data_IF_736764643976
#
_entry.id   IF_736764643976
#
_cell.length_a   1.000
_cell.length_b   1.000
_cell.length_c   1.000
_cell.angle_alpha   90.00
_cell.angle_beta   90.00
_cell.angle_gamma   90.00
#
_symmetry.space_group_name_H-M   'P 1'
#
loop_
_entity.id
_entity.type
_entity.pdbx_description
1 polymer ?
#
# COMPACT_ATOMS: atom_id res chain seq x y z
N UNK A 1 4.73 30.77 -2.27
CA UNK A 1 2.86 29.49 -2.65
C UNK A 1 3.47 28.50 -1.55
N UNK A 2 2.82 28.43 0.07
CA UNK A 2 2.73 27.53 0.85
C UNK A 2 1.81 26.59 0.24
N UNK A 3 1.98 25.11 -0.01
CA UNK A 3 1.84 23.72 -0.39
C UNK A 3 0.60 23.61 0.97
N UNK A 4 -0.42 23.22 1.10
CA UNK A 4 -1.04 22.98 2.01
C UNK A 4 -0.57 21.31 2.61
N UNK A 5 -0.16 21.21 3.69
CA UNK A 5 -0.52 19.05 3.76
C UNK A 5 -1.60 18.77 3.55
N UNK A 6 -1.34 18.25 2.14
CA UNK A 6 -2.00 17.45 1.47
C UNK A 6 -2.56 16.42 3.21
N UNK A 7 -4.35 15.99 3.31
CA UNK A 7 -4.56 15.15 4.45
C UNK A 7 -4.77 13.60 3.62
N UNK A 8 -3.40 13.06 3.79
CA UNK A 8 -3.14 11.95 3.76
C UNK A 8 -3.39 11.20 4.68
N UNK A 9 -4.64 10.11 4.54
CA UNK A 9 -4.97 8.87 5.31
C UNK A 9 -3.57 8.80 6.11
N UNK A 10 -3.62 8.64 7.89
CA UNK A 10 -2.70 8.39 8.67
C UNK A 10 -2.19 6.79 8.05
N UNK A 11 -0.99 6.71 8.20
CA UNK A 11 -0.09 5.65 7.54
C UNK A 11 -0.30 4.53 9.06
N UNK A 12 -0.47 2.94 8.88
CA UNK A 12 -0.54 1.78 9.88
C UNK A 12 -0.27 2.04 10.74
N UNK A 13 1.50 2.40 10.61
CA UNK A 13 2.66 3.04 11.57
C UNK A 13 1.64 3.75 12.36
N UNK A 14 1.43 4.98 11.95
CA UNK A 14 1.01 6.13 13.01
C UNK A 14 -0.78 6.14 13.86
N UNK A 15 -1.28 5.44 13.19
CA UNK A 15 -2.33 4.57 13.90
C UNK A 15 -1.72 3.69 14.88
N UNK A 16 -0.85 2.51 14.76
CA UNK A 16 -0.38 1.91 15.95
C UNK A 16 0.38 2.58 16.87
N UNK A 17 1.17 3.64 16.97
CA UNK A 17 1.65 4.53 17.62
C UNK A 17 0.75 5.64 18.19
N UNK A 18 -0.15 6.01 18.12
CA UNK A 18 -1.39 6.33 18.74
C UNK A 18 -2.15 5.54 19.67
N UNK A 19 -2.68 4.54 19.12
CA UNK A 19 -3.67 3.56 19.56
C UNK A 19 -2.00 2.58 20.90
N UNK A 20 -0.61 3.02 21.22
CA UNK A 20 0.11 2.52 21.85
C UNK A 20 -0.01 3.76 23.08
N UNK A 21 -0.48 5.00 22.61
CA UNK A 21 -0.37 6.35 23.40
C UNK A 21 -1.41 6.09 24.08
N UNK A 22 -2.48 5.82 23.77
CA UNK A 22 -3.88 5.53 24.23
C UNK A 22 -3.83 4.95 25.15
N UNK A 23 -3.57 3.74 24.89
CA UNK A 23 -3.18 2.21 25.65
C UNK A 23 -2.36 2.58 27.20
N UNK A 24 -1.63 3.27 27.13
CA UNK A 24 -0.81 4.19 27.76
C UNK A 24 -1.57 4.84 29.20
N UNK A 25 -2.48 5.78 28.43
CA UNK A 25 -2.87 6.94 29.15
C UNK A 25 -4.49 6.52 29.95
N UNK A 26 -4.85 5.16 29.12
CA UNK A 26 -6.23 4.18 29.81
C UNK A 26 -5.28 3.58 30.68
N UNK A 27 -4.08 3.07 30.86
CA UNK A 27 -3.73 2.58 32.09
C UNK A 27 -3.26 3.02 33.52
N UNK A 28 -2.89 4.52 32.91
CA UNK A 28 -2.47 5.23 33.80
C UNK A 28 -4.12 5.94 34.59
N UNK A 29 -5.11 5.79 33.77
CA UNK A 29 -6.29 6.67 34.35
C UNK A 29 -7.16 5.12 35.11
N UNK A 30 -7.00 4.20 34.68
CA UNK A 30 -7.41 3.29 35.66
C UNK A 30 -6.55 2.91 36.78
N UNK A 31 -5.39 3.42 36.94
CA UNK A 31 -4.63 3.20 38.25
C UNK A 31 -5.33 4.35 38.94
N UNK A 32 -5.39 5.40 38.53
CA UNK A 32 -5.84 6.83 39.53
C UNK A 32 -7.22 6.49 39.92
N UNK A 33 -8.05 5.97 39.53
CA UNK A 33 -9.71 5.29 39.59
C UNK A 33 -9.35 4.49 40.53
N UNK A 34 -8.23 3.16 40.70
CA UNK A 34 -7.92 2.31 42.02
C UNK A 34 -7.42 3.07 42.41
N UNK A 35 -6.46 3.67 42.77
CA UNK A 35 -5.87 4.42 43.75
C UNK A 35 -6.48 5.32 44.50
N UNK A 36 -7.88 5.53 44.74
CA UNK A 36 -8.85 6.10 45.23
C UNK A 36 -8.87 7.88 44.91
N UNK A 37 -7.72 8.34 44.45
CA UNK A 37 -7.56 9.68 43.85
C UNK A 37 -8.91 10.41 42.88
N UNK A 38 -8.96 9.18 42.22
CA UNK A 38 -10.04 9.45 41.11
C UNK A 38 -11.87 8.98 41.63
N UNK A 39 -11.74 8.75 43.42
CA UNK A 39 -13.17 8.91 43.67
C UNK A 39 -14.02 9.68 43.56
N UNK A 40 -13.96 10.93 42.94
CA UNK A 40 -14.61 11.90 42.53
C UNK A 40 -15.15 11.77 41.03
N UNK A 41 -15.78 11.06 40.49
CA UNK A 41 -16.41 10.44 39.03
C UNK A 41 -16.90 11.91 38.65
N UNK A 42 -17.16 12.67 39.65
CA UNK A 42 -17.94 14.38 39.36
C UNK A 42 -17.18 15.35 38.96
N UNK A 43 -15.42 14.62 39.10
CA UNK A 43 -14.50 15.81 38.73
C UNK A 43 -14.20 16.34 37.19
N UNK A 44 -14.26 17.40 37.17
CA UNK A 44 -14.50 18.20 35.66
C UNK A 44 -13.37 17.37 35.09
N UNK A 45 -12.24 17.54 35.05
CA UNK A 45 -10.83 17.26 34.76
C UNK A 45 -10.82 15.80 34.25
N UNK A 46 -11.61 15.05 34.92
CA UNK A 46 -11.38 12.93 35.12
C UNK A 46 -12.28 13.20 33.67
N UNK A 47 -13.71 13.43 33.80
CA UNK A 47 -14.64 13.67 32.67
C UNK A 47 -14.18 14.61 31.23
N UNK A 48 -13.11 15.42 31.30
CA UNK A 48 -12.48 15.78 30.00
C UNK A 48 -11.50 14.72 29.41
N UNK A 49 -10.99 14.14 30.51
CA UNK A 49 -9.86 13.21 29.73
C UNK A 49 -10.71 11.92 28.78
N UNK A 50 -11.32 11.77 29.54
CA UNK A 50 -12.63 10.65 29.11
C UNK A 50 -12.76 10.77 27.47
N UNK A 51 -13.21 12.07 27.74
CA UNK A 51 -14.08 12.61 26.59
C UNK A 51 -12.78 12.91 25.28
N UNK A 52 -11.61 12.89 25.51
CA UNK A 52 -10.34 13.49 24.66
C UNK A 52 -10.15 11.84 24.41
N UNK A 53 -9.99 11.02 25.10
CA UNK A 53 -9.60 9.40 24.85
C UNK A 53 -10.70 8.73 23.74
N UNK A 54 -11.78 9.09 24.32
CA UNK A 54 -12.77 8.84 23.32
C UNK A 54 -12.90 8.97 21.55
N UNK A 55 -12.28 10.71 21.64
CA UNK A 55 -12.31 11.02 20.96
C UNK A 55 -10.96 10.71 19.76
N UNK A 56 -10.20 10.37 20.64
CA UNK A 56 -8.67 9.86 19.93
C UNK A 56 -8.71 8.65 19.37
N UNK A 57 -9.86 7.05 20.11
CA UNK A 57 -9.98 6.16 19.34
C UNK A 57 -11.19 6.33 18.69
N UNK A 58 -11.80 6.85 18.72
CA UNK A 58 -12.45 6.90 17.71
C UNK A 58 -12.04 7.57 16.24
N UNK A 59 -10.76 8.74 16.14
CA UNK A 59 -10.29 8.96 15.40
C UNK A 59 -9.50 7.76 14.64
N UNK A 60 -8.77 6.96 15.59
CA UNK A 60 -8.26 5.77 15.28
C UNK A 60 -9.02 4.77 14.28
N UNK A 61 -10.16 4.61 14.96
CA UNK A 61 -11.03 4.15 14.14
C UNK A 61 -11.46 4.40 13.04
N UNK A 62 -12.23 5.45 12.87
CA UNK A 62 -12.87 6.47 11.47
C UNK A 62 -11.13 5.95 10.24
N UNK A 63 -9.96 5.99 10.76
CA UNK A 63 -8.72 6.17 10.22
C UNK A 63 -8.48 4.32 9.68
N UNK A 64 -8.89 3.61 10.36
CA UNK A 64 -8.98 2.65 10.13
C UNK A 64 -9.72 1.64 9.35
N UNK A 65 -11.23 2.38 9.25
CA UNK A 65 -12.38 2.07 8.43
C UNK A 65 -12.03 2.46 7.28
N UNK A 66 -11.29 3.45 6.62
CA UNK A 66 -10.70 4.02 5.81
C UNK A 66 -9.63 3.24 4.91
N UNK A 67 -8.46 2.83 5.94
CA UNK A 67 -7.78 1.41 5.21
C UNK A 67 -8.51 0.04 4.74
N UNK A 68 -9.99 0.45 5.68
CA UNK A 68 -10.17 -1.24 4.69
C UNK A 68 -10.94 -0.88 3.06
N UNK A 69 -10.74 0.17 3.11
CA UNK A 69 -11.07 0.24 1.14
C UNK A 69 -10.15 -0.18 0.21
N UNK A 70 -8.51 0.11 0.99
CA UNK A 70 -7.76 -0.19 0.28
C UNK A 70 -6.71 -1.85 -0.08
N UNK A 71 -7.00 -2.25 1.03
CA UNK A 71 -6.78 -3.63 1.77
C UNK A 71 -7.50 -4.44 0.61
N UNK A 72 -6.72 -5.26 -0.05
CA UNK A 72 -6.84 -6.17 -0.51
C UNK A 72 -6.53 -7.48 -0.18
N UNK A 73 -5.56 -7.86 0.62
CA UNK A 73 -5.15 -8.91 1.35
C UNK A 73 -6.68 -9.07 2.52
N UNK A 74 -6.54 -10.71 2.21
CA UNK A 74 -7.89 -11.57 3.21
C UNK A 74 -7.70 -11.21 4.67
N UNK A 75 -6.41 -11.44 4.73
CA UNK A 75 -5.56 -11.65 6.31
C UNK A 75 -5.37 -10.61 6.77
N UNK A 76 -5.38 -9.06 6.41
CA UNK A 76 -5.27 -8.11 6.52
C UNK A 76 -6.74 -7.63 6.61
N UNK A 77 -8.19 -7.20 5.96
CA UNK A 77 -9.10 -7.44 5.83
C UNK A 77 -9.59 -7.92 7.49
N UNK A 78 -9.51 -9.03 7.84
CA UNK A 78 -10.23 -9.38 8.49
C UNK A 78 -9.31 -9.13 10.18
N UNK A 79 -8.51 -8.44 10.21
CA UNK A 79 -7.30 -8.01 11.34
C UNK A 79 -8.24 -6.19 11.02
N UNK A 80 -8.39 -6.06 10.30
CA UNK A 80 -9.18 -4.16 10.37
C UNK A 80 -10.18 -4.57 10.67
N UNK A 81 -11.03 -5.89 10.42
CA UNK A 81 -12.69 -5.95 10.77
C UNK A 81 -12.63 -5.90 12.77
N UNK A 82 -11.41 -7.17 12.81
CA UNK A 82 -11.71 -7.33 14.39
C UNK A 82 -10.91 -6.29 15.15
N UNK A 83 -9.86 -5.52 14.53
CA UNK A 83 -9.83 -4.47 15.08
C UNK A 83 -10.91 -3.39 15.55
N UNK A 84 -11.33 -3.07 14.50
CA UNK A 84 -12.75 -2.09 14.15
C UNK A 84 -13.76 -2.27 15.60
N UNK A 85 -13.95 -3.92 15.85
CA UNK A 85 -15.13 -4.35 16.73
C UNK A 85 -14.57 -4.22 18.21
N UNK A 86 -13.38 -4.39 18.08
CA UNK A 86 -12.68 -4.25 19.74
C UNK A 86 -12.80 -2.87 20.27
N UNK A 87 -12.28 -2.30 18.96
CA UNK A 87 -12.51 -0.62 19.12
C UNK A 87 -13.62 -0.04 19.86
N UNK A 88 -14.67 -0.16 18.98
CA UNK A 88 -16.19 -0.06 19.74
C UNK A 88 -16.19 -0.70 20.95
N UNK A 89 -15.86 -1.67 21.29
CA UNK A 89 -16.47 -2.45 22.66
C UNK A 89 -15.30 -1.52 23.50
N UNK A 90 -14.26 -0.94 23.53
CA UNK A 90 -13.78 0.39 24.10
C UNK A 90 -13.80 1.16 24.07
N UNK A 91 -15.05 1.54 23.16
CA UNK A 91 -15.61 2.84 23.47
C UNK A 91 -16.68 3.66 23.89
N UNK A 92 -17.19 1.95 24.35
CA UNK A 92 -18.49 1.97 25.02
C UNK A 92 -18.02 1.83 26.81
N UNK A 93 -16.69 0.83 26.47
CA UNK A 93 -15.92 1.39 28.00
C UNK A 93 -15.42 2.57 28.32
N UNK A 94 -14.88 3.44 27.99
CA UNK A 94 -14.98 4.08 27.91
C UNK A 94 -15.62 5.36 28.18
N UNK A 95 -16.79 5.04 27.36
CA UNK A 95 -18.06 6.09 27.45
C UNK A 95 -18.88 6.10 28.70
N UNK A 96 -18.62 4.56 29.30
CA UNK A 96 -19.41 4.27 30.23
C UNK A 96 -18.65 4.33 31.88
N UNK A 97 -17.03 4.89 31.41
CA UNK A 97 -16.00 5.44 32.53
C UNK A 97 -15.89 3.80 33.28
N UNK A 98 -16.09 2.57 32.54
CA UNK A 98 -15.63 1.48 33.33
C UNK A 98 -14.42 0.24 32.66
N UNK A 99 -13.40 1.21 33.24
CA UNK A 99 -12.05 1.07 32.12
C UNK A 99 -11.65 -0.33 33.61
N UNK A 100 -11.93 -1.29 32.99
CA UNK A 100 -11.53 -2.81 33.52
C UNK A 100 -10.60 -3.66 32.58
N UNK A 101 -9.95 -4.26 33.44
CA UNK A 101 -8.82 -5.63 33.24
C UNK A 101 -8.78 -6.02 31.58
N UNK A 102 -10.56 -6.46 31.29
CA UNK A 102 -10.66 -6.46 30.31
C UNK A 102 -10.61 -5.88 29.10
N UNK A 103 -10.82 -4.59 29.29
CA UNK A 103 -10.75 -3.03 28.25
C UNK A 103 -9.08 -3.30 27.79
N UNK A 104 -7.93 -2.93 28.99
CA UNK A 104 -6.82 -2.94 28.60
C UNK A 104 -6.21 -4.37 28.20
N UNK A 105 -6.49 -5.50 28.23
CA UNK A 105 -6.45 -6.41 27.48
C UNK A 105 -7.27 -6.59 26.17
N UNK A 106 -8.03 -5.82 25.72
CA UNK A 106 -8.40 -5.78 24.49
C UNK A 106 -7.66 -4.49 23.65
N UNK A 107 -7.30 -3.67 24.27
CA UNK A 107 -5.89 -2.24 23.92
C UNK A 107 -4.93 -3.24 23.25
N UNK A 108 -4.34 -4.43 23.90
CA UNK A 108 -3.36 -5.19 23.77
C UNK A 108 -3.25 -5.99 22.15
N UNK A 109 -4.74 -6.72 22.05
CA UNK A 109 -5.09 -7.19 21.03
C UNK A 109 -5.03 -6.16 19.61
N UNK A 110 -5.92 -5.02 19.98
CA UNK A 110 -6.09 -4.13 18.99
C UNK A 110 -4.81 -3.88 18.06
N UNK A 111 -3.62 -3.23 19.13
CA UNK A 111 -2.18 -3.15 18.79
C UNK A 111 -1.64 -4.23 17.92
N UNK A 112 -1.75 -5.34 18.40
CA UNK A 112 -1.52 -6.68 18.11
C UNK A 112 -2.38 -6.85 16.32
N UNK A 113 -3.48 -6.46 16.08
CA UNK A 113 -3.86 -6.63 14.98
C UNK A 113 -3.30 -5.58 13.85
N UNK A 114 -3.47 -3.98 14.38
CA UNK A 114 -2.91 -3.43 13.85
C UNK A 114 -1.63 -3.14 13.26
N UNK A 115 -0.65 -4.18 14.07
CA UNK A 115 1.20 -5.10 13.52
C UNK A 115 0.31 -5.90 12.14
N UNK A 116 -0.68 -6.52 12.65
CA UNK A 116 -0.73 -7.55 11.06
C UNK A 116 -1.02 -6.68 9.86
N UNK A 117 -2.08 -5.91 10.39
CA UNK A 117 -2.57 -4.63 9.10
C UNK A 117 -1.38 -4.13 8.25
N UNK A 118 -0.25 -3.45 8.96
CA UNK A 118 0.78 -3.10 8.96
C UNK A 118 1.39 -3.96 7.96
N UNK A 119 1.62 -5.21 8.58
CA UNK A 119 2.58 -6.21 7.82
C UNK A 119 2.02 -6.74 6.12
N UNK A 120 0.52 -6.67 6.52
CA UNK A 120 -0.16 -7.07 5.00
C UNK A 120 -0.23 -6.44 4.24
N UNK A 121 0.01 -4.78 4.40
CA UNK A 121 -0.31 -3.45 3.45
C UNK A 121 1.55 -3.48 3.21
N UNK A 122 2.68 -4.12 4.14
CA UNK A 122 4.15 -3.94 3.32
C UNK A 122 4.22 -4.92 2.20
N UNK A 123 3.76 -6.61 2.62
CA UNK A 123 3.47 -7.26 1.50
C UNK A 123 2.81 -6.63 -0.10
N UNK A 124 1.38 -6.48 0.59
CA UNK A 124 0.99 -5.89 -0.71
C UNK A 124 1.32 -5.26 -1.42
N UNK A 125 2.02 -3.86 -0.84
CA UNK A 125 3.15 -2.44 -1.32
C UNK A 125 4.50 -3.54 -2.02
N UNK A 126 4.89 -4.87 -1.91
CA UNK A 126 6.12 -5.24 -2.25
C UNK A 126 5.65 -6.21 -3.76
N UNK A 127 4.14 -6.62 -3.65
CA UNK A 127 3.67 -7.86 -4.64
C UNK A 127 3.14 -6.68 -5.88
N UNK A 128 2.93 -5.04 -5.57
CA UNK A 128 2.77 -4.49 -6.96
C UNK A 128 4.35 -3.65 -7.34
N UNK A 129 5.47 -3.99 -6.51
CA UNK A 129 6.49 -3.31 -7.04
C UNK A 129 7.17 -4.81 -7.82
N UNK A 130 6.98 -5.88 -7.57
CA UNK A 130 7.58 -7.25 -8.34
C UNK A 130 6.57 -7.04 -9.73
N UNK A 131 5.18 -6.90 -9.25
CA UNK A 131 4.55 -6.95 -10.59
C UNK A 131 4.75 -5.78 -12.14
N UNK A 132 5.51 -4.57 -11.18
CA UNK A 132 5.16 -3.82 -11.95
C UNK A 132 7.10 -3.81 -12.82
N UNK A 133 8.24 -4.48 -12.07
CA UNK A 133 9.47 -4.89 -12.41
C UNK A 133 9.44 -5.68 -13.66
N UNK A 134 7.96 -6.67 -13.19
CA UNK A 134 8.15 -8.09 -14.26
C UNK A 134 7.49 -7.25 -15.66
N UNK A 135 6.55 -6.58 -15.55
CA UNK A 135 6.24 -6.01 -16.91
C UNK A 135 7.19 -5.28 -17.74
N UNK A 136 7.93 -4.43 -16.99
CA UNK A 136 9.10 -3.44 -16.95
C UNK A 136 10.18 -4.38 -17.98
N UNK A 137 10.66 -5.65 -17.69
CA UNK A 137 11.70 -6.57 -18.26
C UNK A 137 10.95 -6.99 -19.44
N UNK A 138 9.68 -7.58 -19.09
CA UNK A 138 8.70 -7.64 -20.44
C UNK A 138 9.07 -7.12 -21.74
N UNK A 139 8.84 -5.59 -21.53
CA UNK A 139 8.32 -4.74 -22.50
C UNK A 139 10.17 -4.24 -22.95
N UNK A 140 11.02 -4.50 -22.19
CA UNK A 140 11.86 -4.23 -22.38
C UNK A 140 13.21 -5.68 -23.79
N UNK A 141 12.40 -7.04 -23.44
CA UNK A 141 12.93 -8.17 -24.43
C UNK A 141 11.94 -7.55 -25.77
N UNK A 142 10.80 -7.34 -25.73
CA UNK A 142 10.21 -7.29 -27.16
C UNK A 142 10.64 -6.07 -27.50
N UNK A 143 10.79 -4.92 -26.73
CA UNK A 143 12.01 -3.78 -27.97
C UNK A 143 13.27 -4.45 -28.39
N UNK A 144 14.45 -5.21 -27.42
CA UNK A 144 14.97 -5.82 -28.02
C UNK A 144 15.00 -6.91 -29.29
N UNK A 145 14.33 -7.35 -29.48
CA UNK A 145 13.88 -8.87 -30.05
C UNK A 145 13.54 -7.94 -31.60
N UNK A 146 12.42 -7.22 -31.60
CA UNK A 146 12.06 -5.85 -32.10
C UNK A 146 13.56 -5.48 -32.99
N UNK A 147 14.24 -5.18 -32.52
CA UNK A 147 15.28 -3.87 -32.89
C UNK A 147 16.50 -4.83 -33.39
N UNK A 148 16.55 -6.10 -33.23
CA UNK A 148 17.54 -6.99 -33.54
C UNK A 148 16.93 -7.76 -35.07
N UNK A 149 15.47 -8.16 -35.21
CA UNK A 149 15.21 -7.51 -36.27
C UNK A 149 14.99 -6.73 -37.54
N UNK A 150 15.01 -5.61 -36.80
CA UNK A 150 15.60 -4.72 -37.70
C UNK A 150 16.69 -4.81 -38.40
N UNK A 151 17.48 -4.25 -37.75
CA UNK A 151 19.07 -4.56 -37.82
C UNK A 151 19.36 -5.84 -38.92
N UNK A 152 19.05 -7.20 -38.58
CA UNK A 152 18.87 -7.99 -39.86
C UNK A 152 18.42 -7.63 -41.63
N UNK A 153 16.97 -7.24 -41.31
CA UNK A 153 16.39 -6.67 -42.09
C UNK A 153 17.48 -5.55 -43.23
N UNK A 154 17.89 -4.54 -42.24
CA UNK A 154 18.88 -3.71 -43.16
C UNK A 154 20.26 -4.30 -43.52
N UNK A 155 20.75 -5.04 -42.85
CA UNK A 155 21.73 -5.96 -42.75
C UNK A 155 21.62 -6.82 -44.69
N UNK A 156 20.60 -7.59 -44.99
CA UNK A 156 19.64 -7.75 -45.92
C UNK A 156 19.88 -6.78 -47.08
N UNK A 157 19.40 -5.93 -46.84
CA UNK A 157 18.96 -4.61 -48.07
C UNK A 157 20.12 -4.01 -48.50
N UNK A 158 21.43 -3.80 -47.31
CA UNK A 158 22.25 -3.49 -47.76
C UNK A 158 23.14 -4.18 -48.43
N UNK A 159 23.13 -5.68 -48.33
CA UNK A 159 23.81 -6.46 -49.57
C UNK A 159 23.10 -6.94 -50.64
N UNK A 160 21.96 -6.59 -50.55
CA UNK A 160 21.31 -6.40 -51.99
C UNK A 160 21.79 -5.36 -52.57
N UNK A 161 21.81 -4.30 -52.12
CA UNK A 161 22.10 -3.11 -52.30
C UNK A 161 23.92 -3.37 -52.92
N UNK A 162 25.10 -3.71 -52.12
CA UNK A 162 26.24 -4.01 -52.59
C UNK A 162 26.14 -5.20 -53.94
N UNK A 163 25.16 -5.57 -53.78
CA UNK A 163 25.68 -7.05 -55.08
C UNK A 163 25.05 -6.80 -56.56
N UNK A 164 24.36 -5.47 -56.61
CA UNK A 164 23.70 -5.21 -57.63
C UNK A 164 24.89 -3.57 -58.14
N UNK A 165 25.46 -4.15 -59.31
CA UNK A 165 26.19 -2.89 -59.85
C UNK A 165 25.68 -2.11 -60.41
N UNK A 166 26.45 -0.76 -60.30
CA UNK A 166 25.48 0.57 -60.23
C UNK A 166 25.34 0.89 -61.31
N UNK A 167 26.42 0.16 -62.31
CA UNK A 167 25.85 0.87 -63.81
C UNK A 167 25.03 -0.38 -64.72
N UNK A 168 24.48 -1.39 -64.32
CA UNK A 168 23.27 -2.02 -64.83
C UNK A 168 21.76 -1.21 -65.49
N UNK A 169 21.67 -1.53 -66.48
CA UNK A 169 20.19 -1.04 -66.96
C UNK A 169 19.26 -1.41 -65.84
N UNK A 170 18.13 -0.36 -66.19
CA UNK A 170 17.01 -0.97 -65.09
C UNK A 170 16.20 -2.03 -65.67
N UNK A 171 16.46 -2.11 -66.78
CA UNK A 171 15.91 -3.91 -67.00
C UNK A 171 16.64 -4.97 -65.84
N UNK A 172 17.55 -4.87 -66.54
CA UNK A 172 18.47 -5.82 -65.74
C UNK A 172 18.60 -5.81 -63.85
N UNK A 173 18.33 -4.47 -63.38
CA UNK A 173 18.40 -4.02 -62.24
C UNK A 173 17.03 -5.02 -61.88
N UNK A 174 15.33 -4.68 -62.17
CA UNK A 174 14.61 -5.19 -62.13
C UNK A 174 14.44 -6.71 -61.81
N UNK A 175 15.45 -7.30 -62.85
CA UNK A 175 15.83 -8.94 -63.15
C UNK A 175 16.47 -9.65 -61.44
N UNK A 176 17.60 -8.58 -61.74
CA UNK A 176 18.26 -8.96 -60.34
C UNK A 176 17.32 -9.22 -59.19
N UNK A 177 16.94 -7.85 -58.97
CA UNK A 177 15.82 -7.59 -57.65
C UNK A 177 14.70 -8.80 -57.19
N UNK A 178 14.10 -9.53 -58.50
CA UNK A 178 12.99 -10.40 -58.71
C UNK A 178 13.66 -11.55 -58.31
N UNK A 179 14.93 -12.39 -58.99
CA UNK A 179 15.61 -13.69 -58.69
C UNK A 179 16.02 -13.38 -57.13
N UNK A 180 16.69 -12.50 -56.39
CA UNK A 180 17.06 -12.42 -54.97
C UNK A 180 15.64 -12.32 -54.34
N UNK A 181 14.42 -11.84 -54.50
CA UNK A 181 13.49 -11.89 -54.02
C UNK A 181 12.65 -13.26 -54.01
N UNK A 182 12.80 -14.06 -54.96
CA UNK A 182 12.43 -15.35 -55.13
C UNK A 182 13.33 -16.19 -54.68
N UNK A 183 14.77 -16.20 -53.96
CA UNK A 183 15.51 -17.03 -53.43
C UNK A 183 15.38 -16.73 -51.56
N UNK A 184 14.65 -15.74 -51.60
CA UNK A 184 15.00 -15.18 -50.00
C UNK A 184 13.33 -15.70 -49.23
N UNK A 185 12.85 -16.31 -49.99
CA UNK A 185 11.24 -17.25 -49.31
C UNK A 185 11.48 -18.59 -48.84
#
# INVERSE_FOLDING_TARGET
QCEKPGKGSPKPGDLKRMQEELSQHLKELQKQMKDGEGSNMQNPGMSKRFVEMLAKQELIRQSLEELKGDMKNKTGLKAIEDAIKDMKNTEEDIANKNLTMESLSRQKNIITRLLRVEEALREQGEDKKRESKSSTTEYERIIQDAYKQYELEKLKQTEMLKTTPPDLNTYYKNKVDRYFNLMLQ
#
